data_IF_781108286277
#
_entry.id   IF_781108286277
#
_cell.length_a   1.000
_cell.length_b   1.000
_cell.length_c   1.000
_cell.angle_alpha   90.00
_cell.angle_beta   90.00
_cell.angle_gamma   90.00
#
_symmetry.space_group_name_H-M   'P 1'
#
loop_
_entity.id
_entity.type
_entity.pdbx_description
1 polymer ?
#
# COMPACT_ATOMS: atom_id res chain seq x y z
N UNK A 1 22.48 36.69 5.54
CA UNK A 1 21.94 37.42 4.48
C UNK A 1 22.85 37.47 3.41
N UNK A 2 22.73 37.08 2.63
CA UNK A 2 23.87 37.30 1.48
C UNK A 2 23.13 37.46 -0.08
N UNK A 3 23.24 38.22 -0.75
CA UNK A 3 22.42 38.70 -1.77
C UNK A 3 23.36 37.89 -2.96
N UNK A 4 22.77 37.77 -4.36
CA UNK A 4 23.25 37.80 -5.57
C UNK A 4 22.58 37.40 -6.38
N UNK A 5 21.83 38.65 -7.09
CA UNK A 5 22.00 38.83 -8.72
C UNK A 5 21.97 37.95 -9.87
N UNK A 6 20.50 38.06 -10.22
CA UNK A 6 20.14 37.10 -11.82
C UNK A 6 21.09 36.86 -13.00
N UNK A 7 21.50 36.19 -13.35
CA UNK A 7 21.42 36.04 -15.06
C UNK A 7 20.75 34.86 -15.40
N UNK A 8 20.04 35.99 -16.88
CA UNK A 8 19.25 35.89 -17.54
C UNK A 8 20.58 35.48 -18.63
N UNK A 9 20.03 34.21 -19.49
CA UNK A 9 20.77 34.02 -20.70
C UNK A 9 20.22 33.07 -21.03
N UNK A 10 19.68 33.53 -22.65
CA UNK A 10 18.97 33.09 -23.68
C UNK A 10 20.00 33.33 -24.67
N UNK A 11 19.69 31.83 -25.81
CA UNK A 11 20.12 31.60 -26.89
C UNK A 11 18.87 32.30 -28.17
N UNK A 12 19.11 33.16 -29.26
CA UNK A 12 18.48 33.28 -30.10
C UNK A 12 19.03 32.52 -31.32
N UNK A 13 18.30 32.52 -32.51
CA UNK A 13 18.84 31.86 -33.99
C UNK A 13 18.65 30.39 -34.34
N UNK A 14 17.82 29.75 -34.92
CA UNK A 14 17.18 29.99 -36.47
C UNK A 14 16.63 29.38 -37.09
N UNK A 15 16.11 29.58 -38.09
CA UNK A 15 15.14 28.69 -38.50
C UNK A 15 15.17 27.89 -39.46
N UNK A 16 14.02 26.97 -39.69
CA UNK A 16 13.74 26.24 -40.63
C UNK A 16 14.75 25.18 -41.57
N UNK A 17 14.05 23.72 -41.70
CA UNK A 17 14.36 22.49 -42.59
C UNK A 17 13.35 21.63 -42.80
N UNK A 18 12.63 21.78 -43.53
CA UNK A 18 11.37 20.31 -43.75
C UNK A 18 12.27 18.92 -43.96
N UNK A 19 11.92 17.98 -43.27
CA UNK A 19 11.37 16.63 -44.10
C UNK A 19 10.95 15.79 -43.21
N UNK A 20 9.83 15.43 -43.49
CA UNK A 20 8.63 14.71 -42.54
C UNK A 20 9.88 13.16 -42.46
N UNK A 21 9.13 12.42 -41.43
CA UNK A 21 9.17 10.93 -41.05
C UNK A 21 7.92 10.36 -39.66
N UNK A 22 7.40 9.07 -39.89
CA UNK A 22 6.40 8.77 -39.62
C UNK A 22 6.43 8.50 -38.39
N UNK A 23 5.28 8.67 -37.22
CA UNK A 23 5.14 8.08 -35.73
C UNK A 23 5.57 6.90 -35.65
N UNK A 24 6.52 6.55 -34.93
CA UNK A 24 6.18 5.67 -34.14
C UNK A 24 6.31 5.52 -32.48
N UNK A 25 5.40 5.58 -31.98
CA UNK A 25 5.16 5.71 -30.46
C UNK A 25 5.82 4.11 -30.16
N UNK A 26 6.83 3.77 -30.48
CA UNK A 26 7.49 2.28 -29.95
C UNK A 26 6.93 1.82 -28.60
N UNK A 27 5.99 0.81 -28.91
CA UNK A 27 5.52 0.19 -27.52
C UNK A 27 6.50 -0.05 -26.41
N UNK A 28 6.37 0.66 -25.10
CA UNK A 28 6.87 0.39 -23.87
C UNK A 28 5.73 -0.09 -22.96
N UNK A 29 4.59 0.22 -23.73
CA UNK A 29 3.62 0.06 -22.32
C UNK A 29 2.98 -1.10 -22.18
N UNK A 30 3.09 -2.35 -23.46
CA UNK A 30 2.21 -3.49 -23.43
C UNK A 30 3.44 -4.74 -22.25
N UNK A 31 5.19 -4.21 -21.96
CA UNK A 31 5.38 -5.32 -21.25
C UNK A 31 5.75 -5.23 -19.52
N UNK A 32 5.53 -4.00 -19.38
CA UNK A 32 6.02 -3.87 -18.16
C UNK A 32 4.42 -4.13 -17.08
N UNK A 33 3.37 -4.37 -17.82
CA UNK A 33 2.48 -5.15 -16.76
C UNK A 33 1.92 -6.13 -16.98
N UNK A 34 2.84 -7.66 -18.44
CA UNK A 34 3.27 -8.85 -18.30
C UNK A 34 3.74 -9.29 -16.46
N UNK A 35 4.67 -8.20 -16.10
CA UNK A 35 5.54 -8.90 -15.39
C UNK A 35 5.12 -8.70 -13.37
N UNK A 36 3.98 -8.18 -13.08
CA UNK A 36 3.32 -7.43 -12.59
C UNK A 36 2.37 -9.07 -11.52
N UNK A 37 1.89 -9.34 -12.61
CA UNK A 37 1.10 -10.75 -12.14
C UNK A 37 1.85 -11.78 -11.75
N UNK A 38 2.87 -12.30 -12.62
CA UNK A 38 3.40 -13.53 -12.58
C UNK A 38 4.91 -13.76 -10.95
N UNK A 39 4.25 -12.57 -10.71
CA UNK A 39 5.61 -12.24 -9.33
C UNK A 39 5.26 -13.04 -7.74
N UNK A 40 3.99 -13.70 -7.89
CA UNK A 40 4.00 -14.04 -6.81
C UNK A 40 3.48 -15.96 -7.28
N UNK A 41 3.39 -16.23 -8.34
CA UNK A 41 3.43 -17.78 -8.62
C UNK A 41 2.10 -18.84 -8.53
N UNK A 42 1.41 -18.06 -8.19
CA UNK A 42 0.03 -18.22 -7.86
C UNK A 42 -0.87 -18.00 -8.82
N UNK A 43 -2.02 -18.56 -9.05
CA UNK A 43 -3.12 -18.41 -10.01
C UNK A 43 -4.18 -17.21 -9.63
N UNK A 44 -5.25 -16.32 -10.77
CA UNK A 44 -5.80 -15.37 -10.16
C UNK A 44 -6.74 -16.19 -9.09
N UNK A 45 -7.36 -17.20 -9.12
CA UNK A 45 -8.30 -17.70 -7.85
C UNK A 45 -7.41 -18.25 -6.55
N UNK A 46 -6.34 -18.46 -6.93
CA UNK A 46 -5.74 -18.64 -5.46
C UNK A 46 -5.12 -17.19 -4.66
N UNK A 47 -4.58 -16.38 -5.67
CA UNK A 47 -4.39 -14.72 -5.31
C UNK A 47 -5.41 -14.22 -4.44
N UNK A 48 -6.87 -14.57 -5.56
CA UNK A 48 -8.27 -14.21 -4.47
C UNK A 48 -8.33 -14.81 -3.30
N UNK A 49 -8.22 -16.22 -3.19
CA UNK A 49 -8.33 -16.50 -1.79
C UNK A 49 -7.73 -16.07 -1.05
N UNK A 50 -6.51 -15.38 -1.07
CA UNK A 50 -5.30 -15.43 -0.28
C UNK A 50 -5.79 -13.65 0.48
N UNK A 51 -6.01 -13.17 -0.47
CA UNK A 51 -6.28 -11.57 -0.52
C UNK A 51 -7.79 -11.75 0.77
N UNK A 52 -8.57 -12.55 0.42
CA UNK A 52 -9.55 -12.56 1.22
C UNK A 52 -9.50 -13.61 2.75
N UNK A 53 -8.70 -14.27 2.92
CA UNK A 53 -7.63 -14.36 4.04
C UNK A 53 -7.58 -13.49 4.98
N UNK A 54 -6.58 -12.55 4.08
CA UNK A 54 -5.52 -11.39 5.11
C UNK A 54 -7.05 -10.40 5.48
N UNK A 55 -7.73 -9.58 4.50
CA UNK A 55 -9.35 -9.40 5.00
C UNK A 55 -9.56 -9.84 6.07
N UNK A 56 -10.09 -11.46 6.33
CA UNK A 56 -10.68 -11.85 7.73
C UNK A 56 -9.47 -11.84 8.81
N UNK A 57 -8.01 -12.23 8.41
CA UNK A 57 -7.37 -11.88 10.02
C UNK A 57 -7.26 -10.12 9.85
N UNK A 58 -7.63 -9.92 9.56
CA UNK A 58 -7.35 -8.15 9.73
C UNK A 58 -8.72 -7.70 10.53
N UNK A 59 -9.59 -8.30 10.28
CA UNK A 59 -10.87 -8.73 11.04
C UNK A 59 -11.20 -8.98 12.21
N UNK A 60 -10.37 -10.39 12.32
CA UNK A 60 -10.01 -11.32 13.60
C UNK A 60 -8.96 -9.92 14.36
N UNK A 61 -7.72 -9.73 13.88
CA UNK A 61 -7.32 -8.52 14.79
C UNK A 61 -7.99 -7.62 15.48
N UNK A 62 -8.93 -6.99 14.84
CA UNK A 62 -9.51 -6.11 15.59
C UNK A 62 -10.29 -6.73 16.32
N UNK A 63 -11.08 -7.57 15.97
CA UNK A 63 -12.23 -7.73 17.12
C UNK A 63 -11.64 -8.69 18.50
N UNK A 64 -10.16 -8.70 18.26
CA UNK A 64 -9.18 -8.92 19.63
C UNK A 64 -9.42 -8.19 20.59
N UNK A 65 -8.87 -7.17 19.61
CA UNK A 65 -8.53 -5.37 19.89
C UNK A 65 -9.72 -5.03 21.00
N UNK A 66 -10.83 -5.32 20.59
CA UNK A 66 -12.07 -4.96 20.72
C UNK A 66 -12.24 -6.08 22.12
N UNK A 67 -12.00 -6.91 22.05
CA UNK A 67 -12.70 -8.11 22.85
C UNK A 67 -11.72 -8.07 24.23
N UNK A 68 -10.10 -7.71 24.33
CA UNK A 68 -9.75 -7.39 25.03
C UNK A 68 -9.68 -5.71 26.32
N UNK A 69 -10.11 -4.84 25.11
CA UNK A 69 -10.58 -3.81 25.79
C UNK A 69 -11.89 -3.78 26.45
N UNK A 70 -12.96 -4.66 25.50
CA UNK A 70 -14.44 -4.91 26.92
C UNK A 70 -13.94 -5.66 27.90
N UNK A 71 -13.25 -6.67 27.84
CA UNK A 71 -12.26 -6.91 29.09
C UNK A 71 -11.80 -6.43 30.10
N UNK A 72 -10.71 -5.34 29.76
CA UNK A 72 -9.99 -4.83 30.76
C UNK A 72 -11.30 -3.35 31.40
N UNK A 73 -12.26 -3.54 30.79
CA UNK A 73 -13.06 -2.42 31.46
C UNK A 73 -14.19 -3.25 32.08
N UNK A 74 -14.41 -4.17 31.83
CA UNK A 74 -15.88 -5.55 32.81
C UNK A 74 -14.85 -5.93 33.72
N UNK A 75 -13.40 -5.24 34.32
CA UNK A 75 -12.87 -6.38 35.06
C UNK A 75 -12.34 -5.20 36.26
N UNK A 76 -12.74 -5.92 37.60
CA UNK A 76 -12.62 -4.84 38.52
C UNK A 76 -10.38 -5.28 39.11
N UNK A 77 -9.90 -5.30 38.19
CA UNK A 77 -8.46 -4.99 38.26
C UNK A 77 -7.92 -3.90 38.42
N UNK A 78 -7.43 -3.74 39.69
CA UNK A 78 -7.00 -2.41 40.34
C UNK A 78 -5.36 -2.87 40.52
N UNK A 79 -4.58 -1.86 41.29
CA UNK A 79 -3.43 -2.06 42.05
C UNK A 79 -2.49 -1.26 40.89
N UNK A 80 -1.20 -1.60 40.82
CA UNK A 80 0.28 -1.03 40.36
C UNK A 80 0.34 -1.47 38.69
N UNK A 81 0.17 -3.15 39.26
CA UNK A 81 0.26 -3.75 37.88
C UNK A 81 -0.57 -3.67 36.94
N UNK A 82 -2.28 -3.60 37.14
CA UNK A 82 -3.18 -2.79 36.45
C UNK A 82 -2.79 -1.38 36.17
N UNK A 83 -2.50 -0.71 36.48
CA UNK A 83 -2.21 0.55 35.93
C UNK A 83 -1.19 0.36 34.59
N UNK A 84 -0.46 -0.23 35.31
CA UNK A 84 0.57 -0.18 34.21
C UNK A 84 0.60 -1.10 32.76
N UNK A 85 -0.26 -1.81 32.59
CA UNK A 85 -0.92 -2.91 32.04
C UNK A 85 -2.14 -1.99 30.58
N UNK A 86 -2.86 -1.30 31.79
CA UNK A 86 -3.99 -0.67 31.06
C UNK A 86 -2.95 0.73 30.28
N UNK A 87 -2.08 1.10 31.06
CA UNK A 87 -1.03 2.73 30.22
C UNK A 87 -0.26 1.86 28.67
N UNK A 88 -0.12 0.46 29.01
CA UNK A 88 0.48 -0.30 27.43
C UNK A 88 -0.14 -0.81 26.76
N UNK A 89 -1.65 -0.81 26.98
CA UNK A 89 -2.84 -1.32 26.15
C UNK A 89 -2.98 0.01 25.31
N UNK A 90 -3.18 1.28 26.07
CA UNK A 90 -3.88 2.38 25.56
C UNK A 90 -2.91 3.02 25.11
N UNK A 91 -1.37 2.41 24.64
CA UNK A 91 -0.20 2.99 24.10
C UNK A 91 -0.13 2.11 23.14
N UNK A 92 1.32 1.44 22.97
CA UNK A 92 1.97 0.02 21.66
C UNK A 92 1.13 -0.84 21.69
N UNK A 93 0.53 -1.55 22.64
CA UNK A 93 -0.31 -2.57 22.09
C UNK A 93 -1.46 -2.44 20.88
N UNK A 94 -2.25 -1.46 21.28
CA UNK A 94 -3.50 -1.49 20.38
C UNK A 94 -2.80 -0.52 19.42
N UNK A 95 -1.97 0.52 19.15
CA UNK A 95 -1.33 0.43 18.51
C UNK A 95 -0.59 -0.35 17.43
N UNK A 96 0.15 -1.41 17.70
CA UNK A 96 0.78 -2.58 16.66
C UNK A 96 -0.31 -3.06 16.16
N UNK A 97 -1.52 -3.14 17.38
CA UNK A 97 -2.77 -4.33 16.44
C UNK A 97 -3.34 -3.88 15.31
N UNK A 98 -3.51 -2.21 15.35
CA UNK A 98 -4.29 -1.26 14.28
C UNK A 98 -3.61 -1.65 13.36
N UNK A 99 -2.00 -0.89 13.68
CA UNK A 99 -1.06 -1.15 12.08
C UNK A 99 -0.95 -2.90 11.60
N UNK A 100 -1.35 -3.70 12.27
CA UNK A 100 -0.97 -5.17 11.80
C UNK A 100 -2.56 -5.63 10.79
N UNK A 101 -3.62 -4.98 11.68
CA UNK A 101 -4.99 -5.48 10.35
C UNK A 101 -4.29 -3.94 9.19
N UNK A 102 -4.12 -3.01 9.48
CA UNK A 102 -3.97 -1.98 8.32
C UNK A 102 -2.87 -2.49 7.37
N UNK A 103 -1.90 -3.07 8.03
CA UNK A 103 -1.14 -3.53 6.85
C UNK A 103 -1.31 -4.91 6.25
N UNK A 104 -2.49 -5.96 6.61
CA UNK A 104 -3.15 -7.40 6.10
C UNK A 104 -4.32 -6.77 5.28
N UNK A 105 -4.98 -5.24 5.07
CA UNK A 105 -5.91 -5.19 4.50
C UNK A 105 -4.89 -4.34 3.27
N UNK A 106 -4.13 -3.34 3.82
CA UNK A 106 -2.82 -3.11 2.10
C UNK A 106 -2.27 -4.46 1.57
N UNK A 107 -2.37 -5.17 2.46
CA UNK A 107 -2.07 -6.68 1.14
C UNK A 107 -2.84 -6.65 0.63
N UNK A 108 -4.02 -7.50 1.00
CA UNK A 108 -5.67 -7.95 0.55
C UNK A 108 -5.74 -6.86 -0.96
N UNK A 109 -5.23 -5.14 -0.50
CA UNK A 109 -5.95 -4.58 -2.04
C UNK A 109 -4.53 -5.09 -2.94
N UNK A 110 -3.26 -4.76 -2.51
CA UNK A 110 -2.45 -4.85 -4.05
C UNK A 110 -2.41 -6.06 -3.81
N UNK A 111 -2.84 -7.47 -3.39
CA UNK A 111 -3.21 -8.59 -4.17
C UNK A 111 -3.92 -8.95 -5.16
N UNK A 112 -5.40 -7.99 -4.93
CA UNK A 112 -6.16 -7.75 -5.66
C UNK A 112 -5.88 -6.98 -6.74
N UNK A 113 -5.34 -5.94 -6.70
CA UNK A 113 -4.72 -4.71 -7.85
C UNK A 113 -3.71 -5.47 -8.97
N UNK A 114 -2.88 -6.33 -8.53
CA UNK A 114 -2.04 -7.43 -9.28
C UNK A 114 -3.21 -8.66 -10.02
N UNK A 115 -3.91 -8.91 -9.23
CA UNK A 115 -5.09 -10.08 -10.29
C UNK A 115 -5.61 -9.69 -11.13
N UNK A 116 -6.79 -8.33 -11.13
CA UNK A 116 -7.23 -7.43 -12.22
C UNK A 116 -5.98 -7.20 -12.92
N UNK A 117 -5.05 -6.61 -12.99
CA UNK A 117 -3.97 -6.15 -14.03
C UNK A 117 -3.56 -7.49 -14.55
N UNK A 118 -3.64 -8.58 -14.40
CA UNK A 118 -2.93 -9.88 -14.78
C UNK A 118 -4.12 -10.26 -15.89
N UNK A 119 -5.28 -10.36 -15.21
CA UNK A 119 -6.48 -11.00 -15.89
C UNK A 119 -6.97 -10.00 -17.09
N UNK A 120 -6.41 -8.86 -16.76
CA UNK A 120 -6.60 -7.68 -18.41
C UNK A 120 -5.42 -7.85 -19.19
N UNK A 121 -4.52 -8.92 -19.02
CA UNK A 121 -3.13 -8.81 -19.90
C UNK A 121 -3.53 -10.07 -20.67
N UNK A 122 -4.10 -11.42 -19.95
CA UNK A 122 -5.14 -12.65 -20.74
C UNK A 122 -5.78 -12.38 -21.73
N UNK A 123 -6.53 -11.33 -21.11
CA UNK A 123 -7.72 -11.14 -22.47
C UNK A 123 -7.95 -10.01 -23.37
#
# INVERSE_FOLDING_TARGET
>A
MLSSVILFSAPRVGAAGRTGNAATPTSHRAERTDSMGLTLGLTPEEMRTLARQFTTKAGEVRAIEASITNLLEGTSWTGRRASEFRSAWNGPFRRSLAQLAEELDKNAGYINDVTTSTESALN
#
